data_IF_758429408126
#
_entry.id   IF_758429408126
#
_cell.length_a   1.000
_cell.length_b   1.000
_cell.length_c   1.000
_cell.angle_alpha   90.00
_cell.angle_beta   90.00
_cell.angle_gamma   90.00
#
_symmetry.space_group_name_H-M   'P 1'
#
loop_
_entity.id
_entity.type
_entity.pdbx_description
1 polymer ?
#
# COMPACT_ATOMS: atom_id res chain seq x y z
N UNK A 1 9.22 -33.61 6.35
CA UNK A 1 8.71 -33.42 5.45
C UNK A 1 6.96 -33.24 5.65
N UNK A 2 6.82 -34.25 6.49
CA UNK A 2 5.77 -34.19 6.91
C UNK A 2 4.67 -32.92 7.72
N UNK A 3 5.79 -31.91 8.11
CA UNK A 3 5.15 -30.90 8.81
C UNK A 3 5.19 -29.47 7.58
N UNK A 4 5.75 -29.88 6.32
CA UNK A 4 5.29 -29.50 5.11
C UNK A 4 3.89 -29.44 4.27
N UNK A 5 3.35 -30.92 4.09
CA UNK A 5 2.48 -31.17 3.87
C UNK A 5 0.79 -30.90 4.86
N UNK A 6 1.46 -30.83 6.32
CA UNK A 6 0.63 -30.67 7.71
C UNK A 6 0.26 -28.77 7.32
N UNK A 7 1.03 -28.48 7.23
CA UNK A 7 1.20 -26.66 6.86
C UNK A 7 0.23 -26.57 5.10
N UNK A 8 0.92 -27.43 3.98
CA UNK A 8 0.14 -27.36 2.71
C UNK A 8 -1.21 -27.13 2.39
N UNK A 9 -1.23 -28.34 3.41
CA UNK A 9 -3.12 -29.03 3.24
C UNK A 9 -4.12 -28.19 3.81
N UNK A 10 -3.65 -27.36 5.26
CA UNK A 10 -4.89 -26.80 5.87
C UNK A 10 -4.26 -25.31 5.48
N UNK A 11 -3.21 -24.67 5.32
CA UNK A 11 -2.62 -23.35 4.56
C UNK A 11 -4.05 -22.53 3.62
N UNK A 12 -4.30 -23.09 2.93
CA UNK A 12 -5.25 -22.87 1.84
C UNK A 12 -6.48 -22.66 2.09
N UNK A 13 -6.99 -23.42 3.44
CA UNK A 13 -8.34 -23.47 3.84
C UNK A 13 -8.88 -22.78 4.50
N UNK A 14 -8.07 -22.05 5.45
CA UNK A 14 -8.70 -21.18 6.89
C UNK A 14 -7.88 -19.71 6.28
N UNK A 15 -6.72 -19.52 5.92
CA UNK A 15 -6.23 -18.50 5.75
C UNK A 15 -6.63 -17.70 4.01
N UNK A 16 -7.52 -18.37 3.58
CA UNK A 16 -7.64 -17.86 2.29
C UNK A 16 -8.15 -16.34 2.14
N UNK A 17 -8.37 -15.74 3.32
CA UNK A 17 -8.71 -14.17 3.58
C UNK A 17 -7.72 -12.86 3.26
N UNK A 18 -6.37 -13.89 4.16
CA UNK A 18 -4.93 -13.32 4.21
C UNK A 18 -4.64 -13.30 2.71
N UNK A 19 -4.90 -14.18 1.90
CA UNK A 19 -4.14 -14.39 0.56
C UNK A 19 -4.75 -13.47 -0.19
N UNK A 20 -6.15 -13.17 -0.42
CA UNK A 20 -7.05 -12.11 -1.00
C UNK A 20 -6.74 -10.95 -0.97
N UNK A 21 -6.75 -10.76 0.58
CA UNK A 21 -5.99 -9.25 1.09
C UNK A 21 -4.48 -8.72 0.61
N UNK A 22 -3.64 -9.84 0.53
CA UNK A 22 -2.26 -9.84 -0.10
C UNK A 22 -2.38 -9.50 -1.70
N UNK A 23 -3.41 -10.34 -2.57
CA UNK A 23 -3.53 -9.97 -4.04
C UNK A 23 -4.17 -8.46 -4.17
N UNK A 24 -5.24 -8.16 -3.06
CA UNK A 24 -5.47 -6.63 -3.26
C UNK A 24 -4.32 -5.94 -3.13
N UNK A 25 -3.26 -6.28 -1.82
CA UNK A 25 -2.61 -5.45 -1.21
C UNK A 25 -1.87 -4.85 -3.08
N UNK A 26 -1.04 -6.11 -3.07
CA UNK A 26 -0.58 -6.40 -4.45
C UNK A 26 -0.85 -5.57 -5.84
N UNK A 27 -2.45 -5.29 -5.85
CA UNK A 27 -2.51 -4.89 -7.30
C UNK A 27 -2.73 -3.53 -6.50
N UNK A 28 -2.94 -2.95 -5.65
CA UNK A 28 -2.79 -1.53 -5.51
C UNK A 28 -1.39 -1.29 -5.20
N UNK A 29 -0.64 -1.41 -4.87
CA UNK A 29 1.05 -1.67 -4.78
C UNK A 29 1.39 -1.35 -6.55
N UNK A 30 0.78 -1.98 -7.49
CA UNK A 30 1.56 -1.81 -8.85
C UNK A 30 0.68 -1.13 -9.69
N UNK A 31 -0.68 -0.50 -9.05
CA UNK A 31 -1.26 0.78 -9.35
C UNK A 31 -0.14 2.13 -8.63
N UNK A 32 0.14 1.73 -7.76
CA UNK A 32 0.72 3.20 -7.10
C UNK A 32 1.86 3.40 -7.83
N UNK A 33 3.01 2.24 -8.48
CA UNK A 33 4.09 2.45 -9.01
C UNK A 33 3.93 3.03 -10.42
N UNK A 34 2.89 2.74 -10.95
CA UNK A 34 2.27 2.88 -12.57
C UNK A 34 2.37 4.24 -12.30
N UNK A 35 1.18 5.04 -11.16
CA UNK A 35 0.81 6.28 -11.37
C UNK A 35 2.25 7.19 -10.69
N UNK A 36 3.10 6.86 -9.79
CA UNK A 36 4.30 7.61 -9.06
C UNK A 36 4.99 7.22 -10.60
N UNK A 37 5.03 6.46 -11.67
CA UNK A 37 6.18 6.64 -12.82
C UNK A 37 5.99 7.77 -13.76
N UNK A 38 4.12 7.67 -13.70
CA UNK A 38 3.70 8.37 -15.07
C UNK A 38 4.03 9.44 -14.27
N UNK A 39 3.64 9.76 -13.18
CA UNK A 39 3.76 11.54 -12.60
C UNK A 39 5.17 12.02 -13.01
N UNK A 40 6.06 11.31 -12.73
CA UNK A 40 7.19 11.59 -12.46
C UNK A 40 7.99 11.99 -14.23
N UNK A 41 7.15 11.08 -15.19
CA UNK A 41 7.33 11.26 -16.41
C UNK A 41 6.86 12.67 -17.08
N UNK A 42 5.81 12.92 -16.20
CA UNK A 42 4.88 14.11 -16.39
C UNK A 42 5.67 15.82 -16.57
N UNK A 43 6.22 15.42 -15.10
CA UNK A 43 6.69 16.10 -14.38
C UNK A 43 8.51 16.69 -15.66
N UNK A 44 8.92 15.77 -15.84
CA UNK A 44 10.25 15.81 -16.23
C UNK A 44 10.03 16.43 -18.03
N UNK A 45 8.73 16.80 -18.52
CA UNK A 45 8.52 17.05 -19.96
C UNK A 45 8.04 18.52 -19.94
N UNK A 46 8.85 19.64 -20.11
CA UNK A 46 8.47 21.18 -20.44
C UNK A 46 7.00 21.48 -20.41
N UNK A 47 6.65 22.28 -19.36
CA UNK A 47 5.54 22.29 -18.57
C UNK A 47 4.98 24.40 -19.02
N UNK A 48 4.78 23.72 -20.67
CA UNK A 48 3.67 25.30 -20.77
C UNK A 48 3.04 25.84 -20.03
N UNK A 49 2.62 26.81 -19.88
CA UNK A 49 1.84 27.54 -18.70
C UNK A 49 0.33 27.44 -18.80
N UNK A 50 -0.22 26.35 -19.16
CA UNK A 50 -1.99 26.34 -19.88
C UNK A 50 -2.57 25.98 -18.27
N UNK A 51 -3.68 26.51 -17.87
CA UNK A 51 -4.46 26.35 -16.68
C UNK A 51 -4.92 25.15 -16.68
N UNK A 52 -5.20 24.52 -17.65
CA UNK A 52 -5.59 23.03 -18.11
C UNK A 52 -4.56 22.39 -17.60
N UNK A 53 -3.84 22.68 -18.00
CA UNK A 53 -2.49 21.91 -17.44
C UNK A 53 -2.03 21.43 -16.12
N UNK A 54 -2.53 22.64 -15.30
CA UNK A 54 -2.31 22.64 -13.77
C UNK A 54 -3.63 21.69 -13.14
N UNK A 55 -4.79 21.80 -13.49
CA UNK A 55 -5.77 21.18 -12.66
C UNK A 55 -5.60 19.53 -13.20
N UNK A 56 -4.96 19.39 -14.14
CA UNK A 56 -4.40 18.04 -14.33
C UNK A 56 -3.23 17.54 -13.49
N UNK A 57 -2.56 17.94 -13.34
CA UNK A 57 -1.51 17.85 -12.68
C UNK A 57 -1.77 17.86 -11.10
N UNK A 58 -2.09 18.60 -10.37
CA UNK A 58 -3.35 18.85 -9.16
C UNK A 58 -3.86 17.20 -9.08
N UNK A 59 -4.65 17.20 -10.01
CA UNK A 59 -5.79 16.07 -9.64
C UNK A 59 -4.65 14.46 -9.99
N UNK A 60 -3.66 14.31 -10.84
CA UNK A 60 -2.97 13.17 -10.79
C UNK A 60 -1.76 12.82 -9.43
N UNK A 61 -1.70 14.36 -9.00
CA UNK A 61 -0.64 14.32 -7.62
C UNK A 61 -1.70 13.49 -6.20
N UNK A 62 -2.81 14.41 -6.29
CA UNK A 62 -3.94 14.04 -5.68
C UNK A 62 -4.48 12.14 -5.50
N UNK A 63 -4.42 11.59 -6.70
CA UNK A 63 -4.63 10.48 -7.10
C UNK A 63 -3.26 9.64 -6.57
N UNK A 64 -2.54 10.13 -6.58
CA UNK A 64 -0.93 9.43 -6.13
C UNK A 64 -0.98 9.11 -4.76
N UNK A 65 -1.13 9.97 -3.89
CA UNK A 65 -1.44 10.64 -2.23
C UNK A 65 -2.52 9.49 -2.09
N UNK A 66 -4.09 9.22 -2.28
CA UNK A 66 -5.03 8.86 -2.36
C UNK A 66 -4.34 6.85 -2.27
N UNK A 67 -3.58 6.78 -3.73
CA UNK A 67 -3.17 5.06 -3.25
C UNK A 67 -2.23 4.50 -2.29
N UNK A 68 -1.10 5.53 -2.51
CA UNK A 68 -0.22 5.59 -1.48
C UNK A 68 -0.36 5.47 0.10
N UNK A 69 -1.87 6.38 0.60
CA UNK A 69 -2.25 5.88 1.63
C UNK A 69 -3.02 4.72 1.81
N UNK A 70 -3.91 4.71 0.56
CA UNK A 70 -4.77 2.85 0.86
C UNK A 70 -3.67 1.85 0.45
N UNK A 71 -2.31 1.97 -0.15
CA UNK A 71 -1.45 0.84 0.35
C UNK A 71 -0.83 0.82 1.80
N UNK A 72 -0.58 1.74 2.06
CA UNK A 72 -0.14 1.77 3.92
C UNK A 72 -1.27 1.30 4.65
N UNK A 73 -2.30 1.58 4.37
CA UNK A 73 -3.46 1.42 5.23
C UNK A 73 -3.38 -0.23 5.16
N UNK A 74 -3.63 -0.96 3.93
CA UNK A 74 -3.72 -2.42 3.40
C UNK A 74 -2.70 -2.86 4.22
N UNK A 75 -1.39 -2.55 4.08
CA UNK A 75 0.09 -3.20 4.75
C UNK A 75 -0.35 -3.41 6.17
N UNK A 76 -0.79 -2.15 6.94
CA UNK A 76 -0.77 -2.30 8.25
C UNK A 76 -1.84 -3.00 9.00
N UNK A 77 -2.62 -3.71 7.86
CA UNK A 77 -3.97 -4.33 8.15
C UNK A 77 -3.61 -5.84 8.49
N UNK A 78 -2.39 -6.68 8.04
CA UNK A 78 -2.42 -7.24 7.68
C UNK A 78 -1.86 -8.43 9.34
N UNK A 79 -1.06 -7.60 9.49
CA UNK A 79 -1.24 -8.10 11.67
C UNK A 79 -2.28 -8.43 12.05
N UNK A 80 -3.08 -7.63 11.90
CA UNK A 80 -4.33 -7.18 12.67
C UNK A 80 -5.28 -8.69 11.99
N UNK A 81 -5.45 -8.83 10.49
CA UNK A 81 -5.53 -10.13 10.40
C UNK A 81 -5.01 -11.42 10.43
N UNK A 82 -3.85 -11.20 11.07
CA UNK A 82 -3.12 -12.59 11.37
C UNK A 82 -4.03 -12.99 13.14
N UNK A 83 -4.16 -11.57 13.72
CA UNK A 83 -4.86 -11.74 15.07
C UNK A 83 -5.96 -12.38 14.55
N UNK A 84 -6.85 -11.43 14.05
CA UNK A 84 -8.53 -12.09 14.04
C UNK A 84 -8.43 -13.79 13.39
N UNK A 85 -7.77 -14.16 12.99
CA UNK A 85 -7.11 -15.01 12.31
C UNK A 85 -7.04 -16.44 13.84
N UNK A 86 -5.97 -15.86 14.44
CA UNK A 86 -5.83 -17.01 15.40
C UNK A 86 -7.00 -16.78 16.95
N UNK A 87 -8.00 -15.67 17.17
CA UNK A 87 -8.98 -16.21 17.51
C UNK A 87 -10.23 -16.35 17.51
N UNK A 88 -10.25 -16.71 15.61
CA UNK A 88 -10.88 -17.37 15.26
C UNK A 88 -10.89 -19.23 15.02
N UNK A 89 -9.69 -19.20 15.01
CA UNK A 89 -9.31 -20.63 15.37
C UNK A 89 -9.03 -20.85 16.87
N UNK A 90 -9.34 -20.02 17.62
CA UNK A 90 -9.35 -20.65 19.75
C UNK A 90 -10.61 -20.80 19.41
N UNK A 91 -12.18 -19.98 19.18
CA UNK A 91 -12.96 -19.84 19.21
C UNK A 91 -13.62 -21.45 18.15
N UNK A 92 -13.34 -21.80 17.52
CA UNK A 92 -12.98 -23.28 16.90
C UNK A 92 -12.77 -24.57 17.63
N UNK A 93 -12.19 -24.49 18.91
CA UNK A 93 -11.36 -24.94 19.53
C UNK A 93 -12.35 -25.79 20.47
N UNK A 94 -12.88 -27.08 20.07
CA UNK A 94 -13.90 -28.08 20.75
C UNK A 94 -12.22 -28.59 22.08
N UNK A 95 -13.25 -28.44 22.87
CA UNK A 95 -12.73 -28.94 24.67
C UNK A 95 -12.91 -30.15 24.70
N UNK A 96 -14.20 -30.67 24.14
CA UNK A 96 -14.67 -32.20 24.07
C UNK A 96 -13.41 -33.60 23.32
N UNK A 97 -12.48 -32.83 22.53
CA UNK A 97 -12.03 -33.72 21.27
C UNK A 97 -10.47 -34.14 21.58
N UNK A 98 -10.20 -34.17 23.17
CA UNK A 98 -8.57 -34.85 23.62
C UNK A 98 -7.77 -33.82 22.89
N UNK A 99 -6.89 -34.30 23.64
CA UNK A 99 -5.46 -33.13 23.23
C UNK A 99 -4.64 -33.06 21.46
N UNK A 100 -5.17 -34.34 21.16
CA UNK A 100 -4.65 -34.18 19.21
C UNK A 100 -5.50 -32.91 18.76
N UNK A 101 -6.96 -32.78 19.00
CA UNK A 101 -7.82 -31.93 18.53
C UNK A 101 -7.32 -30.21 18.99
N UNK A 102 -6.52 -30.27 20.22
CA UNK A 102 -6.52 -28.92 21.08
C UNK A 102 -4.88 -28.73 20.27
N UNK A 103 -4.18 -29.45 20.01
CA UNK A 103 -2.79 -29.00 19.33
C UNK A 103 -3.13 -28.43 17.87
N UNK A 104 -4.26 -29.25 17.23
CA UNK A 104 -4.51 -28.83 15.86
C UNK A 104 -4.41 -27.68 15.53
N UNK A 105 -5.87 -26.93 16.66
CA UNK A 105 -6.19 -25.86 16.58
C UNK A 105 -5.09 -24.81 16.60
N UNK A 106 -4.44 -25.16 17.63
CA UNK A 106 -3.77 -24.09 18.49
C UNK A 106 -2.15 -23.43 17.54
N UNK A 107 -2.21 -24.71 16.22
CA UNK A 107 -1.20 -25.06 15.41
C UNK A 107 -1.61 -23.73 14.05
N UNK A 108 -2.60 -24.41 14.17
CA UNK A 108 -3.64 -23.54 13.07
C UNK A 108 -3.34 -21.72 13.17
N UNK A 109 -3.77 -21.22 14.77
CA UNK A 109 -3.86 -20.26 15.38
C UNK A 109 -2.11 -19.32 14.96
N UNK A 110 -1.33 -20.59 15.42
CA UNK A 110 -0.14 -19.86 15.37
C UNK A 110 0.40 -19.71 13.68
N UNK A 111 -0.21 -20.15 12.87
CA UNK A 111 -0.29 -20.02 11.06
C UNK A 111 -0.06 -18.95 10.49
N UNK A 112 -2.24 -18.76 10.92
CA UNK A 112 -1.96 -17.46 10.82
C UNK A 112 -1.73 -16.34 10.99
N UNK A 113 -1.13 -16.03 12.54
CA UNK A 113 -0.45 -15.02 12.89
C UNK A 113 0.87 -15.00 12.10
N UNK A 114 1.29 -15.99 12.47
CA UNK A 114 2.94 -16.13 11.43
C UNK A 114 2.94 -15.55 9.80
N UNK A 115 1.96 -15.97 8.92
CA UNK A 115 1.60 -15.21 8.11
C UNK A 115 0.85 -13.86 7.82
N UNK A 116 0.38 -13.63 8.46
CA UNK A 116 0.10 -12.17 8.55
C UNK A 116 1.25 -11.15 8.44
N UNK A 117 1.97 -11.64 9.99
CA UNK A 117 3.37 -11.14 10.44
C UNK A 117 4.03 -11.14 9.01
N UNK A 118 4.18 -12.36 7.86
CA UNK A 118 5.31 -12.23 6.91
C UNK A 118 4.67 -11.79 5.75
N UNK A 119 3.59 -11.06 5.47
CA UNK A 119 3.03 -10.72 4.47
C UNK A 119 3.29 -9.23 4.50
N UNK A 120 2.97 -8.71 6.21
CA UNK A 120 3.09 -7.21 6.57
C UNK A 120 4.70 -7.15 6.16
N UNK A 121 5.30 -7.89 6.65
CA UNK A 121 6.88 -7.25 6.78
C UNK A 121 7.45 -7.36 5.62
N UNK A 122 6.94 -7.89 4.36
CA UNK A 122 7.09 -8.49 3.44
C UNK A 122 6.88 -6.95 2.48
N UNK A 123 5.39 -6.97 2.28
CA UNK A 123 4.88 -5.39 1.67
C UNK A 123 5.53 -3.99 2.37
N UNK A 124 6.06 -4.23 3.96
CA UNK A 124 7.04 -3.04 4.64
C UNK A 124 8.04 -2.68 4.01
N UNK A 125 8.70 -4.12 3.24
CA UNK A 125 9.76 -4.06 2.79
C UNK A 125 9.99 -3.18 1.82
N UNK A 126 8.67 -3.38 0.60
CA UNK A 126 8.25 -3.43 -0.78
C UNK A 126 7.95 -1.72 -0.43
N UNK A 127 7.60 -1.26 1.03
CA UNK A 127 7.02 0.29 0.84
C UNK A 127 8.28 1.04 0.92
N UNK A 128 9.62 0.79 1.65
CA UNK A 128 10.70 1.04 1.72
C UNK A 128 11.29 2.00 0.03
N UNK A 129 11.20 0.66 -0.74
CA UNK A 129 10.76 1.32 -2.32
C UNK A 129 10.94 2.31 -2.90
N UNK A 130 9.21 2.30 -2.31
CA UNK A 130 8.52 3.01 -2.97
C UNK A 130 8.38 4.43 -2.41
N UNK A 131 8.36 4.85 -1.39
CA UNK A 131 8.67 5.55 -0.32
C UNK A 131 9.39 6.83 -0.91
N UNK A 132 10.52 6.54 -1.34
CA UNK A 132 11.37 8.00 -1.69
C UNK A 132 11.39 8.21 -2.77
N UNK A 133 10.49 7.96 -3.84
CA UNK A 133 10.15 8.17 -4.76
C UNK A 133 8.75 8.80 -5.02
N UNK A 134 7.86 8.62 -3.95
CA UNK A 134 7.03 9.28 -3.98
C UNK A 134 7.55 10.63 -2.99
N UNK A 135 8.50 10.51 -2.29
CA UNK A 135 8.63 12.16 -1.37
C UNK A 135 9.60 12.83 -2.90
N UNK A 136 10.36 12.28 -3.60
CA UNK A 136 10.94 12.98 -4.70
C UNK A 136 9.90 13.72 -5.45
N UNK A 137 8.87 12.83 -6.04
CA UNK A 137 7.81 12.99 -7.28
C UNK A 137 6.84 14.83 -5.86
N UNK A 138 7.33 14.51 -4.82
CA UNK A 138 6.18 15.32 -3.81
C UNK A 138 6.97 16.63 -3.96
N UNK A 139 8.16 16.65 -3.56
CA UNK A 139 8.90 17.59 -3.88
C UNK A 139 9.21 18.50 -5.14
N UNK A 140 9.31 17.54 -5.86
CA UNK A 140 9.47 18.56 -7.39
C UNK A 140 7.94 18.72 -7.80
N UNK A 141 7.09 18.55 -7.66
CA UNK A 141 5.74 18.99 -6.92
C UNK A 141 5.41 20.21 -6.75
N UNK A 142 5.77 20.80 -5.57
CA UNK A 142 5.77 21.81 -4.98
C UNK A 142 6.62 22.92 -5.56
N UNK A 143 8.06 22.60 -5.65
CA UNK A 143 8.86 23.39 -6.26
C UNK A 143 8.45 24.21 -7.70
N UNK A 144 7.77 22.87 -8.36
CA UNK A 144 7.21 23.60 -9.62
C UNK A 144 5.79 24.62 -9.44
N UNK A 145 5.05 23.92 -8.27
CA UNK A 145 3.93 25.07 -8.28
C UNK A 145 4.63 26.72 -7.40
N UNK A 146 5.77 26.41 -6.52
CA UNK A 146 6.34 28.07 -6.21
C UNK A 146 6.65 28.61 -7.58
N UNK A 147 7.42 28.00 -8.23
CA UNK A 147 7.87 28.61 -9.71
C UNK A 147 6.81 29.37 -10.68
N UNK A 148 5.77 29.01 -10.34
CA UNK A 148 4.74 29.11 -11.43
C UNK A 148 3.66 30.59 -10.77
N UNK A 149 4.00 30.31 -9.41
CA UNK A 149 3.13 30.91 -8.53
C UNK A 149 4.29 32.64 -8.62
N UNK A 150 5.47 32.69 -8.68
CA UNK A 150 6.69 33.66 -8.58
C UNK A 150 6.24 34.24 -10.12
N UNK A 151 6.68 33.57 -10.66
CA UNK A 151 6.23 33.85 -12.69
C UNK A 151 5.09 34.71 -12.83
N UNK A 152 3.73 34.56 -11.96
CA UNK A 152 2.31 34.61 -12.14
C UNK A 152 2.85 36.19 -11.82
N UNK A 153 3.25 36.48 -10.44
CA UNK A 153 3.59 37.77 -9.61
C UNK A 153 4.44 38.76 -10.17
N UNK A 154 5.32 38.43 -11.29
CA UNK A 154 6.25 38.94 -11.92
C UNK A 154 5.45 39.76 -13.38
N UNK A 155 4.69 38.50 -13.87
CA UNK A 155 3.99 39.21 -15.02
C UNK A 155 2.80 39.96 -14.81
N UNK A 156 2.19 40.17 -13.32
CA UNK A 156 1.27 40.96 -12.78
C UNK A 156 1.68 42.64 -13.13
N UNK A 157 2.90 42.55 -11.69
CA UNK A 157 3.26 44.09 -12.03
C UNK A 157 4.07 44.84 -12.94
N UNK A 158 4.59 44.26 -14.24
CA UNK A 158 4.60 44.24 -15.16
C UNK A 158 4.05 45.06 -16.38
N UNK A 159 2.54 44.34 -15.92
CA UNK A 159 0.85 45.08 -16.64
C UNK A 159 0.55 46.11 -16.03
N UNK A 160 1.15 46.34 -14.64
CA UNK A 160 0.08 47.96 -13.92
C UNK A 160 0.97 48.78 -14.23
N UNK A 161 2.29 48.51 -14.78
CA UNK A 161 3.34 50.05 -15.16
C UNK A 161 3.56 49.76 -16.04
N UNK A 162 2.45 49.63 -16.99
CA UNK A 162 2.75 49.91 -18.40
C UNK A 162 0.95 50.79 -18.78
#
# INVERSE_FOLDING_TARGET
>A
MKLFEILGGNFFKYDWIIYIWAVLTFVVFFMTIKCSSSFGGYLDRDFESSVCKRNELKNRHKWQEILYALYVNFTSAFPLLGMIGTIYSLLKLDLSGGTEMISGSFLLALTSTLLGAFFGLLFKILDSFLSPKIDENNELYLIRIKDNCQASEETGENNEKA
#
